data_IF_660035164998
#
_entry.id   IF_660035164998
#
_cell.length_a   1.000
_cell.length_b   1.000
_cell.length_c   1.000
_cell.angle_alpha   90.00
_cell.angle_beta   90.00
_cell.angle_gamma   90.00
#
_symmetry.space_group_name_H-M   'P 1'
#
loop_
_entity.id
_entity.type
_entity.pdbx_description
1 polymer ?
#
# COMPACT_ATOMS: atom_id res chain seq x y z
N UNK A 1 -21.53 6.47 17.56
CA UNK A 1 -19.65 7.24 17.31
C UNK A 1 -19.57 5.72 17.87
N UNK A 2 -18.79 4.61 17.35
CA UNK A 2 -18.35 3.94 17.55
C UNK A 2 -16.77 4.01 18.27
N UNK A 3 -15.98 4.42 19.36
CA UNK A 3 -14.97 4.62 19.96
C UNK A 3 -13.79 3.66 19.03
N UNK A 4 -13.17 3.76 18.20
CA UNK A 4 -11.75 2.90 17.55
C UNK A 4 -10.78 3.17 19.16
N UNK A 5 -9.93 2.03 19.77
CA UNK A 5 -9.09 2.43 20.69
C UNK A 5 -7.69 2.30 19.52
N UNK A 6 -6.72 3.42 20.34
CA UNK A 6 -5.20 3.49 19.42
C UNK A 6 -4.76 2.36 19.75
N UNK A 7 -3.81 1.77 18.25
CA UNK A 7 -3.80 0.74 17.62
C UNK A 7 -4.17 0.04 17.35
N UNK A 8 -5.81 0.21 17.24
CA UNK A 8 -6.74 -0.72 16.53
C UNK A 8 -7.24 -0.84 15.17
N UNK A 9 -6.25 0.10 14.57
CA UNK A 9 -6.54 0.34 13.19
C UNK A 9 -6.16 -0.78 11.94
N UNK A 10 -6.85 -1.52 11.68
CA UNK A 10 -6.26 -3.12 11.38
C UNK A 10 -6.17 -2.83 9.74
N UNK A 11 -6.95 -1.40 8.81
CA UNK A 11 -6.81 -0.98 8.12
C UNK A 11 -6.20 0.16 7.50
N UNK A 12 -5.25 0.53 6.92
CA UNK A 12 -4.53 1.66 6.41
C UNK A 12 -4.98 2.24 5.13
N UNK A 13 -5.03 3.21 4.67
CA UNK A 13 -5.24 3.70 2.98
C UNK A 13 -4.66 4.37 2.87
N UNK A 14 -3.02 4.13 2.18
CA UNK A 14 -2.08 4.90 1.44
C UNK A 14 -2.45 5.14 0.00
N UNK A 15 -2.09 6.48 -0.30
CA UNK A 15 -1.85 7.00 -1.86
C UNK A 15 -0.55 6.80 -2.29
N UNK A 16 -0.21 6.39 -3.20
CA UNK A 16 0.99 5.97 -3.73
C UNK A 16 1.20 6.45 -5.07
N UNK A 17 2.15 7.67 -5.45
CA UNK A 17 1.99 7.88 -6.81
C UNK A 17 3.85 8.20 -6.78
N UNK A 18 3.87 7.99 -8.49
CA UNK A 18 5.02 8.04 -9.10
C UNK A 18 5.23 9.18 -9.03
N UNK A 19 6.52 10.01 -8.43
CA UNK A 19 6.86 11.35 -9.12
C UNK A 19 8.93 11.13 -9.72
N UNK A 20 9.28 12.58 -10.24
CA UNK A 20 9.95 12.57 -10.47
C UNK A 20 11.76 12.00 -10.05
N UNK A 21 11.43 12.27 -8.29
CA UNK A 21 12.31 11.56 -7.49
C UNK A 21 12.60 9.96 -7.33
N UNK A 22 11.11 9.54 -7.69
CA UNK A 22 10.86 8.27 -7.16
C UNK A 22 9.20 7.88 -6.94
N UNK A 23 9.03 6.68 -6.07
CA UNK A 23 7.93 6.42 -5.75
C UNK A 23 7.06 6.79 -4.78
N UNK A 24 6.64 8.23 -4.20
CA UNK A 24 6.14 8.48 -3.23
C UNK A 24 5.00 7.51 -2.66
N UNK A 25 5.24 7.23 -1.57
CA UNK A 25 3.79 6.85 -0.19
C UNK A 25 3.62 7.24 0.94
N UNK A 26 2.21 8.18 0.39
CA UNK A 26 2.05 8.81 1.79
C UNK A 26 0.10 9.09 2.03
N UNK A 27 0.25 9.76 3.20
CA UNK A 27 -1.24 10.13 2.89
C UNK A 27 -1.80 11.33 2.71
N UNK A 28 -3.02 11.51 1.66
CA UNK A 28 -3.50 13.21 1.40
C UNK A 28 -3.63 13.84 2.84
N UNK A 29 -3.00 15.02 3.26
CA UNK A 29 -3.43 15.78 4.39
C UNK A 29 -4.69 16.09 4.03
N UNK A 30 -5.42 16.10 5.38
CA UNK A 30 -6.56 16.68 4.99
C UNK A 30 -6.54 18.30 5.04
N UNK A 31 -7.83 18.38 4.39
CA UNK A 31 -7.89 19.95 3.32
C UNK A 31 -6.56 19.79 2.50
N UNK A 32 -5.87 19.14 1.88
CA UNK A 32 -4.73 19.79 1.03
C UNK A 32 -5.05 17.98 -0.41
N UNK A 33 -4.59 18.56 -0.96
CA UNK A 33 -4.27 17.85 -2.36
C UNK A 33 -2.74 16.90 -2.47
N UNK A 34 -2.07 17.66 -1.45
CA UNK A 34 -0.59 16.97 -1.56
C UNK A 34 -0.26 16.06 -0.38
N UNK A 35 0.50 15.37 -1.24
CA UNK A 35 0.90 13.84 -0.70
C UNK A 35 2.11 14.09 0.50
N UNK A 36 1.77 13.49 1.32
CA UNK A 36 3.03 13.83 2.36
C UNK A 36 3.69 12.64 2.52
N UNK A 37 4.84 12.29 2.12
CA UNK A 37 5.55 10.71 1.81
C UNK A 37 5.88 10.90 3.75
N UNK A 38 4.90 9.58 4.21
CA UNK A 38 5.01 9.42 5.28
C UNK A 38 6.13 8.20 5.85
N UNK A 39 7.00 8.61 6.76
CA UNK A 39 8.15 7.88 7.01
C UNK A 39 8.00 7.00 8.09
N UNK A 40 6.89 7.54 9.05
CA UNK A 40 6.30 6.84 10.21
C UNK A 40 5.20 7.84 10.57
N UNK A 41 4.27 6.18 10.37
CA UNK A 41 2.95 6.77 10.66
C UNK A 41 2.25 6.41 11.97
N UNK A 42 2.19 7.19 13.31
CA UNK A 42 2.12 7.30 14.99
C UNK A 42 0.74 6.48 15.41
N UNK A 43 -0.21 6.30 14.20
CA UNK A 43 -1.30 5.40 14.40
C UNK A 43 -1.41 3.84 13.64
N UNK A 44 -0.42 4.00 12.48
CA UNK A 44 -0.26 2.67 12.29
C UNK A 44 0.47 1.67 13.08
N UNK A 45 0.36 0.06 13.14
CA UNK A 45 0.92 -1.03 13.96
C UNK A 45 2.30 -0.91 12.97
N UNK A 46 3.83 -1.01 14.53
CA UNK A 46 4.90 -0.86 14.22
C UNK A 46 5.00 -1.85 12.86
N UNK A 47 4.47 -2.95 13.02
CA UNK A 47 4.35 -4.05 11.67
C UNK A 47 4.21 -3.79 10.32
N UNK A 48 3.31 -2.47 10.22
CA UNK A 48 3.31 -1.53 8.77
C UNK A 48 4.67 -1.08 8.92
N UNK A 49 5.15 0.26 9.88
CA UNK A 49 6.45 0.79 9.32
C UNK A 49 7.70 -0.12 9.08
N UNK A 50 7.70 -1.03 9.92
CA UNK A 50 9.01 -1.77 9.58
C UNK A 50 8.73 -2.80 8.30
N UNK A 51 7.37 -2.60 7.55
CA UNK A 51 7.22 -2.95 6.13
C UNK A 51 7.10 -2.01 5.02
N UNK A 52 7.01 -0.46 5.68
CA UNK A 52 6.91 0.46 4.87
C UNK A 52 7.95 0.24 3.46
N UNK A 53 8.95 0.31 3.75
CA UNK A 53 9.88 0.14 2.19
C UNK A 53 9.99 -1.10 1.28
N UNK A 54 9.48 -2.07 1.97
CA UNK A 54 8.23 -3.49 1.18
C UNK A 54 7.51 -2.97 0.55
N UNK A 55 6.68 -2.34 1.47
CA UNK A 55 4.96 -1.44 0.60
C UNK A 55 5.32 -0.68 -0.46
N UNK A 56 6.72 0.08 -0.32
CA UNK A 56 7.25 1.38 -1.41
C UNK A 56 7.86 0.38 -2.94
N UNK A 57 8.14 -0.61 -2.53
CA UNK A 57 8.65 -1.76 -3.53
C UNK A 57 8.11 -2.43 -4.00
N UNK A 58 7.01 -2.55 -3.49
CA UNK A 58 5.54 -3.52 -3.92
C UNK A 58 4.90 -2.16 -4.72
N UNK A 59 4.71 -1.03 -4.66
CA UNK A 59 4.20 0.04 -5.74
C UNK A 59 4.47 0.00 -6.24
N UNK A 60 5.89 0.46 -6.19
CA UNK A 60 6.56 0.44 -7.48
C UNK A 60 6.63 -0.92 -8.39
N UNK A 61 6.21 -1.96 -8.24
CA UNK A 61 6.06 -2.99 -9.14
C UNK A 61 4.63 -3.08 -9.98
N UNK A 62 3.88 -2.65 -8.89
CA UNK A 62 2.04 -2.98 -9.46
C UNK A 62 1.96 -1.14 -10.46
N UNK A 63 3.32 -0.56 -10.11
CA UNK A 63 3.06 1.40 -10.53
C UNK A 63 2.91 0.93 -12.41
N UNK A 64 2.07 1.34 -12.81
CA UNK A 64 1.84 0.98 -14.44
C UNK A 64 0.76 2.06 -14.53
N UNK A 65 0.61 3.25 -13.89
CA UNK A 65 0.17 4.70 -13.97
C UNK A 65 1.10 6.04 -13.61
N UNK A 66 0.94 6.91 -14.36
CA UNK A 66 1.82 8.22 -13.72
C UNK A 66 0.90 8.65 -12.61
N UNK A 67 -0.56 8.60 -12.66
CA UNK A 67 -1.27 8.83 -11.49
C UNK A 67 -0.98 8.50 -10.21
N UNK A 68 -1.67 9.05 -8.98
CA UNK A 68 -1.96 8.54 -7.94
C UNK A 68 -2.74 7.54 -7.59
N UNK A 69 -2.17 6.61 -7.05
CA UNK A 69 -3.54 5.50 -6.74
C UNK A 69 -3.12 5.28 -5.43
N UNK A 70 -4.51 4.08 -5.04
CA UNK A 70 -4.60 4.03 -3.46
C UNK A 70 -4.31 2.51 -3.02
N UNK A 71 -3.76 2.33 -2.07
CA UNK A 71 -2.89 1.01 -1.64
C UNK A 71 -3.61 0.62 -0.29
N UNK A 72 -3.97 -0.15 -0.16
CA UNK A 72 -5.07 -0.65 1.20
C UNK A 72 -4.19 -1.65 1.67
N UNK A 73 -3.83 -1.62 3.12
CA UNK A 73 -2.74 -2.55 3.79
C UNK A 73 -3.85 -2.92 4.82
N UNK A 74 -3.98 -4.47 5.12
CA UNK A 74 -4.91 -4.50 6.22
C UNK A 74 -3.89 -5.38 7.04
N UNK A 75 -3.63 -5.25 8.05
CA UNK A 75 -3.08 -6.44 9.18
C UNK A 75 -4.03 -7.37 9.69
N UNK A 76 -3.60 -8.30 10.02
CA UNK A 76 -4.78 -9.52 10.04
C UNK A 76 -3.80 -10.29 11.05
N UNK A 77 -3.80 -11.25 11.96
CA UNK A 77 -3.59 -12.10 12.78
C UNK A 77 -2.66 -12.94 11.90
N UNK A 78 -2.69 -13.13 10.62
CA UNK A 78 -1.88 -14.55 9.88
C UNK A 78 -1.25 -13.35 8.63
N UNK A 79 -1.06 -12.04 8.91
CA UNK A 79 0.08 -11.42 7.84
C UNK A 79 -0.63 -10.01 7.41
N UNK A 80 -0.01 -9.47 6.80
CA UNK A 80 -0.41 -7.92 6.06
C UNK A 80 -0.92 -8.49 4.04
N UNK A 81 -2.73 -8.34 4.66
CA UNK A 81 -3.23 -8.02 3.52
C UNK A 81 -2.84 -6.11 2.36
N UNK A 82 -3.02 -6.46 1.25
CA UNK A 82 -2.66 -5.62 0.23
C UNK A 82 -3.19 -5.86 -0.94
N UNK A 83 -4.60 -4.68 -0.96
CA UNK A 83 -5.24 -4.06 -2.17
C UNK A 83 -4.62 -2.80 -2.99
N UNK A 84 -4.49 -3.07 -3.78
CA UNK A 84 -4.01 -1.79 -4.99
C UNK A 84 -5.28 -1.25 -5.62
N UNK A 85 -5.59 -0.11 -5.63
CA UNK A 85 -6.88 -0.16 -6.44
C UNK A 85 -6.37 1.26 -7.45
N UNK A 86 -6.46 1.61 -8.87
CA UNK A 86 -6.15 2.44 -9.86
C UNK A 86 -4.52 2.42 -10.40
N UNK A 87 -4.19 1.47 -9.84
CA UNK A 87 -2.50 1.61 -10.36
C UNK A 87 -2.40 1.21 -12.42
N UNK A 88 -3.68 1.42 -12.77
CA UNK A 88 -3.23 0.86 -14.00
C UNK A 88 -3.27 -0.24 -14.34
N UNK A 89 -3.13 -0.49 -16.06
CA UNK A 89 -3.48 -2.17 -16.48
C UNK A 89 -2.37 -2.69 -16.32
N UNK A 90 -1.93 -3.25 -15.25
CA UNK A 90 -0.54 -4.28 -15.05
C UNK A 90 -0.77 -5.03 -16.28
N UNK A 91 0.33 -5.61 -16.74
CA UNK A 91 0.65 -7.05 -17.74
C UNK A 91 1.10 -8.24 -17.12
N UNK A 92 0.60 -9.36 -17.24
CA UNK A 92 0.34 -10.71 -16.46
C UNK A 92 1.90 -10.84 -16.14
N UNK A 93 3.25 -10.23 -16.49
CA UNK A 93 4.24 -10.14 -15.63
C UNK A 93 5.12 -9.48 -14.70
N UNK A 94 3.94 -8.52 -15.04
CA UNK A 94 4.17 -7.76 -13.57
C UNK A 94 3.54 -8.16 -12.64
N UNK A 95 1.96 -8.85 -12.95
CA UNK A 95 1.23 -9.23 -11.82
C UNK A 95 2.03 -10.81 -11.15
N UNK A 96 2.81 -11.40 -12.08
CA UNK A 96 3.23 -12.54 -11.80
C UNK A 96 4.77 -11.94 -10.82
N UNK A 97 4.94 -10.88 -10.68
CA UNK A 97 6.49 -10.78 -10.44
C UNK A 97 5.97 -10.06 -9.17
N UNK A 98 4.76 -9.03 -8.85
CA UNK A 98 4.18 -8.94 -7.90
C UNK A 98 4.14 -9.46 -7.10
N UNK A 99 2.91 -11.02 -7.31
CA UNK A 99 2.79 -12.17 -6.68
C UNK A 99 4.12 -12.79 -6.31
N UNK A 100 4.66 -12.91 -6.73
CA UNK A 100 6.07 -13.66 -6.26
C UNK A 100 7.14 -12.89 -5.08
N UNK A 101 6.53 -11.64 -5.26
CA UNK A 101 7.37 -10.30 -4.51
C UNK A 101 6.51 -10.53 -2.84
N UNK A 102 5.13 -10.72 -3.09
CA UNK A 102 4.08 -10.86 -2.14
C UNK A 102 4.67 -12.04 -0.94
N UNK A 103 4.50 -12.94 -2.13
CA UNK A 103 4.95 -14.10 -1.42
C UNK A 103 6.26 -14.60 -0.49
N UNK A 104 7.48 -14.10 -1.13
CA UNK A 104 9.13 -14.01 -0.38
C UNK A 104 8.82 -12.86 0.78
N UNK A 105 7.93 -11.94 0.86
CA UNK A 105 8.08 -10.95 1.67
C UNK A 105 6.91 -11.26 2.86
N UNK A 106 5.88 -12.76 2.93
CA UNK A 106 5.62 -13.23 3.66
C UNK A 106 4.34 -12.66 3.98
N UNK A 107 3.28 -11.61 2.62
CA UNK A 107 2.26 -10.98 2.92
C UNK A 107 0.98 -12.04 2.36
N UNK A 108 -0.07 -12.31 3.37
CA UNK A 108 -0.87 -12.73 3.41
C UNK A 108 -1.64 -12.96 2.11
N UNK A 109 -2.06 -12.02 0.98
CA UNK A 109 -2.91 -11.18 -0.03
C UNK A 109 -2.35 -10.10 -0.72
N UNK A 110 -2.07 -10.27 -1.99
CA UNK A 110 -2.36 -8.60 -2.93
C UNK A 110 -3.85 -8.73 -3.67
N UNK A 111 -4.17 -7.88 -3.84
CA UNK A 111 -5.18 -7.57 -4.61
C UNK A 111 -4.98 -6.38 -5.36
N UNK A 112 -5.36 -6.39 -7.05
CA UNK A 112 -5.56 -5.32 -7.77
C UNK A 112 -6.67 -5.04 -8.48
N UNK A 113 -7.31 -4.04 -8.42
CA UNK A 113 -8.23 -3.39 -9.09
C UNK A 113 -9.46 -3.77 -8.89
N UNK A 114 -9.64 -4.90 -7.74
CA UNK A 114 -10.62 -6.20 -7.09
C UNK A 114 -10.42 -7.54 -7.51
N UNK A 115 -9.28 -7.73 -8.57
CA UNK A 115 -8.50 -9.06 -8.67
C UNK A 115 -7.40 -9.64 -7.56
N UNK A 116 -7.96 -10.78 -7.25
CA UNK A 116 -6.77 -11.48 -6.61
C UNK A 116 -5.61 -12.31 -7.40
N UNK A 117 -4.76 -11.47 -7.15
CA UNK A 117 -2.76 -12.13 -7.90
C UNK A 117 -2.07 -13.38 -6.70
#
# INVERSE_FOLDING_TARGET
LVPCAPQTRRRVVFTARRSEAGMLLGFVRALSSEIISIEECPISLPEIVAKLDRLRALAELVCATTKSFRMTVTASGSGLDVAVHESGKLGENQRRVASNFVIAQGLARLSIDGEII
#
